data_IF_095305861527
#
_entry.id   IF_095305861527
#
_cell.length_a   1.000
_cell.length_b   1.000
_cell.length_c   1.000
_cell.angle_alpha   90.00
_cell.angle_beta   90.00
_cell.angle_gamma   90.00
#
_symmetry.space_group_name_H-M   'P 1'
#
loop_
_entity.id
_entity.type
_entity.pdbx_description
1 polymer ?
#
# COMPACT_ATOMS: atom_id res chain seq x y z
N UNK A 1 14.00 14.30 21.82
CA UNK A 1 14.29 13.39 20.62
C UNK A 1 13.61 12.55 19.90
N UNK A 2 13.41 12.86 18.15
CA UNK A 2 12.79 12.21 17.33
C UNK A 2 13.64 11.63 17.57
N UNK A 3 13.52 9.86 18.29
CA UNK A 3 14.18 8.36 17.76
C UNK A 3 13.95 8.24 16.33
N UNK A 4 14.84 8.24 15.37
CA UNK A 4 14.78 7.89 13.81
C UNK A 4 14.44 6.57 14.01
N UNK A 5 13.34 5.47 13.53
CA UNK A 5 13.43 4.28 14.02
C UNK A 5 14.18 3.86 12.64
N UNK A 6 14.92 2.76 12.60
CA UNK A 6 15.47 2.44 11.55
C UNK A 6 14.48 2.25 9.70
N UNK A 7 14.88 1.75 8.62
CA UNK A 7 14.05 1.60 8.12
C UNK A 7 13.61 -0.16 8.11
N UNK A 8 14.51 -1.09 8.66
CA UNK A 8 14.04 -2.52 9.08
C UNK A 8 13.46 -2.57 10.08
N UNK A 9 13.66 -1.75 11.17
CA UNK A 9 12.30 -1.69 12.42
C UNK A 9 10.95 -1.10 12.11
N UNK A 10 10.39 0.11 11.39
CA UNK A 10 9.48 0.30 10.08
C UNK A 10 8.74 -0.53 9.57
N UNK A 11 9.55 -1.26 9.15
CA UNK A 11 9.27 -2.53 7.97
C UNK A 11 8.44 -3.57 8.87
N UNK A 12 9.31 -4.21 9.99
CA UNK A 12 8.64 -4.93 10.33
C UNK A 12 7.08 -4.40 11.65
N UNK A 13 7.51 -3.14 11.82
CA UNK A 13 5.92 -2.76 12.43
C UNK A 13 4.90 -2.54 11.50
N UNK A 14 5.14 -2.14 9.92
CA UNK A 14 4.34 -2.63 9.26
C UNK A 14 3.74 -4.43 9.20
N UNK A 15 4.80 -5.76 9.30
CA UNK A 15 4.25 -6.44 8.53
C UNK A 15 3.51 -6.89 10.49
N UNK A 16 3.56 -6.39 11.57
CA UNK A 16 2.96 -6.64 12.91
C UNK A 16 1.56 -5.98 12.47
N UNK A 17 1.54 -4.99 12.04
CA UNK A 17 0.36 -4.36 12.33
C UNK A 17 -0.90 -5.21 11.31
N UNK A 18 -0.34 -5.52 10.30
CA UNK A 18 -0.65 -6.25 8.66
C UNK A 18 -1.79 -7.28 9.60
N UNK A 19 -0.79 -7.89 10.48
CA UNK A 19 -1.30 -9.46 10.88
C UNK A 19 -2.72 -8.78 12.20
N UNK A 20 -2.35 -7.67 12.56
CA UNK A 20 -3.57 -7.27 13.63
C UNK A 20 -5.15 -6.79 12.81
N UNK A 21 -4.58 -6.13 11.56
CA UNK A 21 -5.93 -6.14 10.53
C UNK A 21 -6.79 -7.06 10.38
N UNK A 22 -7.99 -6.50 9.95
CA UNK A 22 -9.20 -7.35 9.31
C UNK A 22 -9.14 -7.35 8.45
N UNK A 23 -9.96 -8.17 7.83
CA UNK A 23 -10.01 -8.57 6.33
C UNK A 23 -9.85 -7.11 5.98
N UNK A 24 -11.00 -6.54 6.16
CA UNK A 24 -11.48 -5.55 5.37
C UNK A 24 -10.52 -4.41 5.17
N UNK A 25 -9.84 -4.02 6.60
CA UNK A 25 -8.65 -3.27 6.29
C UNK A 25 -7.36 -3.77 5.47
N UNK A 26 -7.42 -5.05 5.52
CA UNK A 26 -6.26 -5.72 4.24
C UNK A 26 -6.46 -5.39 3.15
N UNK A 27 -7.75 -5.64 2.69
CA UNK A 27 -8.18 -5.48 0.96
C UNK A 27 -8.09 -3.72 1.01
N UNK A 28 -8.52 -2.76 1.87
CA UNK A 28 -7.99 -1.45 1.73
C UNK A 28 -6.88 -1.18 1.51
N UNK A 29 -5.80 -2.18 2.25
CA UNK A 29 -4.43 -1.73 2.26
C UNK A 29 -3.83 -2.22 0.84
N UNK A 30 -4.25 -3.07 -0.15
CA UNK A 30 -4.15 -3.94 -1.40
C UNK A 30 -3.48 -2.40 -2.23
N UNK A 31 -4.74 -1.20 -2.17
CA UNK A 31 -4.48 0.05 -2.84
C UNK A 31 -3.46 0.75 -2.44
N UNK A 32 -3.12 1.03 -1.55
CA UNK A 32 -1.96 1.81 -0.40
C UNK A 32 -0.82 1.24 -0.62
N UNK A 33 -0.72 -0.31 -0.78
CA UNK A 33 0.86 -1.13 -1.13
C UNK A 33 0.89 -1.02 -2.59
N UNK A 34 0.02 -1.28 -3.50
CA UNK A 34 0.47 -0.76 -4.51
C UNK A 34 1.05 0.20 -5.10
N UNK A 35 0.35 1.23 -4.33
CA UNK A 35 0.80 2.82 -4.78
C UNK A 35 1.94 3.39 -4.43
N UNK A 36 2.97 2.47 -3.45
CA UNK A 36 3.57 3.28 -2.55
C UNK A 36 4.86 1.55 -2.85
N UNK A 37 4.54 0.86 -3.36
CA UNK A 37 5.69 -0.60 -3.33
C UNK A 37 5.77 -0.85 -4.49
N UNK A 38 4.99 -0.48 -5.53
CA UNK A 38 5.09 -1.01 -7.39
C UNK A 38 5.96 -0.20 -7.91
N UNK A 39 6.65 -0.78 -8.60
CA UNK A 39 7.64 -0.11 -9.49
C UNK A 39 7.38 0.30 -10.73
N UNK A 40 6.51 -0.05 -10.99
CA UNK A 40 4.99 0.28 -12.50
C UNK A 40 4.76 1.79 -12.10
N UNK A 41 4.09 2.85 -13.24
CA UNK A 41 3.71 3.47 -12.55
C UNK A 41 2.14 3.82 -12.53
N UNK A 42 1.36 2.63 -11.93
CA UNK A 42 0.54 2.58 -11.55
C UNK A 42 -0.61 3.50 -11.34
N UNK A 43 0.00 4.52 -10.94
CA UNK A 43 -0.49 5.74 -9.79
C UNK A 43 -1.75 6.14 -9.96
N UNK A 44 -2.25 6.11 -11.42
CA UNK A 44 -2.85 6.94 -12.36
C UNK A 44 -4.63 6.38 -12.32
N UNK A 45 -4.66 5.18 -12.13
CA UNK A 45 -6.13 4.63 -12.01
C UNK A 45 -6.19 4.09 -10.70
N UNK A 46 -5.42 3.50 -9.98
CA UNK A 46 -5.69 3.23 -8.55
C UNK A 46 -6.26 4.01 -7.19
N UNK A 47 -6.22 5.45 -7.71
CA UNK A 47 -6.53 6.24 -6.59
C UNK A 47 -7.64 6.20 -6.02
N UNK A 48 -8.58 6.16 -7.25
CA UNK A 48 -10.27 6.03 -6.65
C UNK A 48 -11.07 5.33 -5.63
N UNK A 49 -10.52 4.80 -5.56
CA UNK A 49 -10.28 4.23 -3.64
C UNK A 49 -9.74 4.79 -2.64
N UNK A 50 -8.56 5.44 -2.71
CA UNK A 50 -7.79 5.61 -1.58
C UNK A 50 -8.07 6.97 -1.18
N UNK A 51 -8.72 7.97 -1.88
CA UNK A 51 -9.10 8.99 -1.54
C UNK A 51 -10.95 9.14 0.08
N UNK A 52 -11.06 7.99 0.04
CA UNK A 52 -12.11 8.10 1.22
C UNK A 52 -11.50 8.00 2.44
N UNK A 53 -9.89 6.91 2.75
CA UNK A 53 -9.11 6.41 3.90
C UNK A 53 -8.84 7.89 4.71
N UNK A 54 -9.10 9.14 3.74
CA UNK A 54 -8.37 10.52 4.31
C UNK A 54 -9.55 11.08 3.96
N UNK A 55 -10.67 11.32 3.99
CA UNK A 55 -12.05 11.92 4.53
C UNK A 55 -12.65 11.70 5.31
N UNK A 56 -11.93 11.79 6.52
CA UNK A 56 -12.38 11.61 7.72
C UNK A 56 -13.23 12.67 8.15
N UNK A 57 -14.88 13.02 8.73
CA UNK A 57 -15.40 14.03 9.03
C UNK A 57 -14.19 14.76 10.33
N UNK A 58 -13.97 15.96 10.23
CA UNK A 58 -13.25 16.91 11.14
C UNK A 58 -13.34 16.73 12.86
N UNK A 59 -14.47 16.71 12.78
CA UNK A 59 -14.69 16.23 14.02
C UNK A 59 -14.30 14.70 14.95
N UNK A 60 -14.42 14.00 14.18
CA UNK A 60 -14.06 12.63 15.12
C UNK A 60 -11.97 12.36 15.19
N UNK A 61 -11.62 11.93 16.26
CA UNK A 61 -10.37 11.72 16.21
C UNK A 61 -10.21 9.93 14.78
N UNK A 62 -8.76 10.22 14.53
CA UNK A 62 -8.61 9.62 13.64
C UNK A 62 -8.18 7.60 14.46
N UNK A 63 -8.94 6.72 13.58
CA UNK A 63 -8.72 5.47 13.94
C UNK A 63 -7.80 4.89 14.09
N UNK A 64 -6.66 3.97 14.27
CA UNK A 64 -5.53 3.36 15.03
C UNK A 64 -5.10 2.97 13.39
N UNK A 65 -5.78 2.06 12.75
CA UNK A 65 -5.42 1.74 11.13
C UNK A 65 -4.83 3.18 10.66
N UNK A 66 -5.82 4.23 10.21
CA UNK A 66 -5.61 5.14 9.79
C UNK A 66 -4.18 6.14 10.28
N UNK A 67 -4.15 5.94 11.51
CA UNK A 67 -2.48 6.75 12.15
C UNK A 67 -1.46 5.33 11.79
N UNK A 68 -1.75 3.71 11.31
CA UNK A 68 -0.64 3.28 10.79
C UNK A 68 -0.13 3.41 9.23
N UNK A 69 -1.35 3.72 8.52
CA UNK A 69 -1.96 4.03 7.16
C UNK A 69 -0.44 5.47 6.69
N UNK A 70 -0.71 6.35 8.11
CA UNK A 70 -0.03 7.71 7.64
C UNK A 70 1.18 7.31 8.44
N UNK A 71 1.62 6.61 8.91
CA UNK A 71 2.99 6.47 9.36
C UNK A 71 3.64 5.42 7.73
N UNK A 72 3.11 4.78 7.69
CA UNK A 72 3.54 3.63 6.97
C UNK A 72 3.90 4.75 5.48
N UNK A 73 3.09 5.75 5.01
CA UNK A 73 2.83 6.21 3.67
C UNK A 73 4.34 7.20 4.41
N UNK A 74 4.61 7.85 5.11
CA UNK A 74 5.65 8.87 5.63
C UNK A 74 6.71 7.91 5.56
N UNK A 75 7.08 6.74 6.16
CA UNK A 75 8.36 6.11 6.32
C UNK A 75 8.75 5.41 4.76
N UNK A 76 7.32 5.20 4.02
CA UNK A 76 7.92 4.63 2.65
C UNK A 76 8.19 5.17 1.52
N UNK A 77 8.49 6.77 2.07
CA UNK A 77 9.13 7.69 1.12
C UNK A 77 10.67 7.48 1.15
N UNK A 78 11.58 7.04 2.25
CA UNK A 78 12.82 6.62 2.34
C UNK A 78 13.30 5.27 2.09
N UNK A 79 12.69 4.48 2.11
CA UNK A 79 12.67 3.05 1.48
C UNK A 79 13.50 2.89 -0.19
N UNK A 80 14.42 1.99 0.13
CA UNK A 80 14.74 1.73 -1.40
C UNK A 80 13.67 0.74 -1.84
N UNK A 81 13.67 0.38 -3.30
CA UNK A 81 13.20 -0.82 -3.65
C UNK A 81 13.40 -2.10 -3.57
N UNK A 82 14.42 -2.45 -2.86
CA UNK A 82 14.72 -3.58 -2.11
C UNK A 82 13.67 -4.20 -0.80
N UNK A 83 13.57 -3.05 -0.01
CA UNK A 83 13.38 -2.61 1.06
C UNK A 83 11.61 -2.72 1.13
N UNK A 84 11.30 -1.99 -0.14
CA UNK A 84 9.93 -2.20 -0.72
C UNK A 84 9.25 -3.47 -0.94
N UNK A 85 10.14 -4.28 -1.51
CA UNK A 85 10.27 -5.49 -2.14
C UNK A 85 10.33 -6.65 -1.06
N UNK A 86 11.10 -6.37 -0.04
CA UNK A 86 10.80 -6.74 1.32
C UNK A 86 9.82 -7.14 2.35
N UNK A 87 8.36 -5.76 2.05
CA UNK A 87 7.73 -5.99 2.64
C UNK A 87 6.32 -6.22 1.85
N UNK A 88 6.11 -6.06 0.75
CA UNK A 88 5.80 -7.04 -0.24
C UNK A 88 5.69 -8.29 -0.05
N UNK A 89 6.72 -8.74 -0.42
CA UNK A 89 7.34 -10.26 -0.26
C UNK A 89 6.51 -11.46 1.02
N UNK A 90 6.91 -10.47 2.56
CA UNK A 90 6.53 -10.56 3.14
C UNK A 90 5.09 -10.64 3.82
N UNK A 91 4.49 -9.87 3.46
CA UNK A 91 3.01 -9.70 2.97
C UNK A 91 2.39 -10.82 2.46
N UNK A 92 2.79 -11.08 0.91
CA UNK A 92 2.08 -12.34 0.48
C UNK A 92 2.44 -13.78 0.76
N UNK A 93 3.49 -13.52 1.34
CA UNK A 93 3.97 -14.89 2.10
C UNK A 93 3.22 -15.19 3.37
N UNK A 94 2.58 -14.24 3.98
CA UNK A 94 1.47 -14.78 5.19
C UNK A 94 0.24 -14.76 5.17
N UNK A 95 -0.08 -14.12 3.72
CA UNK A 95 -1.99 -14.09 3.19
C UNK A 95 -1.69 -14.32 1.39
N UNK A 96 -2.12 -15.35 1.51
CA UNK A 96 -2.06 -15.89 -0.34
C UNK A 96 -3.40 -15.03 -0.68
N UNK A 97 -4.48 -15.16 0.60
CA UNK A 97 -5.64 -14.20 -0.61
C UNK A 97 -5.21 -12.52 -0.78
N UNK A 98 -4.40 -12.42 0.31
CA UNK A 98 -3.86 -10.80 -0.41
C UNK A 98 -3.25 -10.93 -1.37
N UNK A 99 -2.24 -11.52 -1.13
CA UNK A 99 -1.30 -11.92 -2.53
C UNK A 99 -2.24 -11.66 -3.52
N UNK A 100 -3.10 -12.94 -3.95
CA UNK A 100 -4.20 -12.88 -5.25
C UNK A 100 -4.30 -11.22 -5.77
N UNK A 101 -5.08 -11.18 -4.57
CA UNK A 101 -5.68 -9.78 -4.90
C UNK A 101 -4.82 -8.99 -5.50
N UNK A 102 -3.27 -8.24 -5.24
CA UNK A 102 -2.27 -7.68 -5.15
C UNK A 102 -1.76 -8.06 -6.61
N UNK A 103 -1.41 -9.11 -7.02
CA UNK A 103 -1.40 -9.54 -8.33
C UNK A 103 -2.25 -9.31 -9.23
N UNK A 104 -3.99 -8.95 -9.17
CA UNK A 104 -4.92 -9.15 -9.75
C UNK A 104 -4.76 -7.71 -9.99
N UNK A 105 -5.30 -7.29 -9.22
CA UNK A 105 -4.78 -5.52 -9.73
C UNK A 105 -3.27 -5.09 -10.38
N UNK A 106 -2.32 -5.41 -10.06
CA UNK A 106 -1.22 -5.27 -10.46
C UNK A 106 -0.89 -5.29 -11.93
N UNK A 107 -1.51 -6.20 -12.43
CA UNK A 107 -2.37 -6.96 -13.44
C UNK A 107 -3.06 -5.90 -14.33
N UNK A 108 -4.37 -5.53 -13.82
CA UNK A 108 -5.35 -4.70 -14.23
C UNK A 108 -5.00 -3.63 -14.55
N UNK A 109 -3.63 -2.78 -13.90
CA UNK A 109 -3.29 -1.93 -14.26
C UNK A 109 -2.51 -1.52 -15.19
N UNK A 110 -1.83 -2.67 -15.46
CA UNK A 110 -0.87 -2.80 -16.62
C UNK A 110 -1.77 -2.75 -17.87
N UNK A 111 -2.79 -4.04 -17.80
CA UNK A 111 -3.77 -3.69 -19.14
C UNK A 111 -4.14 -2.46 -19.85
N UNK A 112 -4.51 -1.68 -18.82
CA UNK A 112 -5.28 -0.18 -18.67
C UNK A 112 -4.39 0.63 -19.52
N UNK A 113 -3.11 0.26 -19.37
CA UNK A 113 -2.19 2.06 -20.30
C UNK A 113 -1.41 0.80 -21.81
N UNK A 114 -2.18 -0.64 -21.83
CA UNK A 114 -1.62 -1.17 -23.11
C UNK A 114 -2.43 -0.72 -24.19
N UNK A 115 -4.19 -0.35 -23.66
CA UNK A 115 -4.85 0.04 -24.20
C UNK A 115 -5.15 1.25 -24.77
N UNK A 116 -4.42 2.09 -23.70
CA UNK A 116 -4.46 4.02 -24.01
C UNK A 116 -3.06 4.18 -24.94
N UNK A 117 -2.24 2.90 -25.30
CA UNK A 117 -1.01 3.05 -26.14
C UNK A 117 -1.34 2.92 -27.73
N UNK A 118 -2.41 1.53 -27.64
CA UNK A 118 -2.77 1.64 -28.87
C UNK A 118 -4.25 2.34 -29.72
N UNK A 119 -4.45 3.24 -29.30
CA UNK A 119 -5.19 4.35 -29.22
C UNK A 119 -4.73 5.71 -29.91
N UNK A 120 -3.87 5.91 -29.22
CA UNK A 120 -2.87 7.32 -29.58
C UNK A 120 -1.91 7.46 -30.57
N UNK A 121 -2.03 5.97 -31.56
CA UNK A 121 -0.86 5.53 -32.45
C UNK A 121 -1.99 6.19 -34.19
#
# INVERSE_FOLDING_TARGET
>A
MSTTLSNQAQIRYVIEWFQEWSEMQRDDFVGILLERCSSSGLVNGLLTGIENLGKENSSRPPSLFQCRIKLFREWSQNWSEQEKEMLVTSIKHMDPKFAEKYEQRLTEGNDSEAEKAEEES
#
